data_IF_489032161458
#
_entry.id   IF_489032161458
#
_cell.length_a   1.000
_cell.length_b   1.000
_cell.length_c   1.000
_cell.angle_alpha   90.00
_cell.angle_beta   90.00
_cell.angle_gamma   90.00
#
_symmetry.space_group_name_H-M   'P 1'
#
loop_
_entity.id
_entity.type
_entity.pdbx_description
1 polymer ?
#
# COMPACT_ATOMS: atom_id res chain seq x y z
N UNK A 1 -12.10 9.37 2.38
CA UNK A 1 -11.64 9.89 1.78
C UNK A 1 -10.67 9.04 2.44
N UNK A 2 -9.99 8.50 2.57
CA UNK A 2 -9.61 8.12 3.60
C UNK A 2 -8.26 7.53 2.75
N UNK A 3 -8.42 7.24 1.71
CA UNK A 3 -7.00 6.45 0.87
C UNK A 3 -6.51 8.20 -0.09
N UNK A 4 -5.21 8.33 0.19
CA UNK A 4 -4.40 9.44 -0.63
C UNK A 4 -3.71 8.91 -1.77
N UNK A 5 -4.16 9.11 -3.20
CA UNK A 5 -3.59 8.77 -4.09
C UNK A 5 -2.27 9.37 -4.01
N UNK A 6 -1.27 8.08 -4.63
CA UNK A 6 0.12 7.95 -4.19
C UNK A 6 0.81 8.27 -5.79
N UNK A 7 0.05 7.52 -6.57
CA UNK A 7 0.95 7.49 -7.77
C UNK A 7 0.03 8.54 -8.88
N UNK A 8 0.86 9.31 -9.27
CA UNK A 8 0.75 10.51 -10.52
C UNK A 8 1.42 9.98 -11.59
N UNK A 9 0.98 11.61 -12.34
CA UNK A 9 1.14 11.08 -13.87
C UNK A 9 2.81 11.16 -14.17
N UNK A 10 3.40 11.66 -13.24
CA UNK A 10 4.65 11.66 -13.46
C UNK A 10 5.80 11.41 -12.48
N UNK A 11 5.25 10.32 -11.82
CA UNK A 11 6.41 9.91 -10.78
C UNK A 11 5.22 8.61 -10.16
N UNK A 12 6.18 7.97 -9.56
CA UNK A 12 5.68 6.43 -8.37
C UNK A 12 5.97 7.08 -7.39
N UNK A 13 5.37 6.81 -6.47
CA UNK A 13 5.49 6.67 -4.63
C UNK A 13 6.77 6.10 -4.84
N UNK A 14 7.55 6.42 -3.13
CA UNK A 14 8.88 5.84 -2.91
C UNK A 14 8.35 4.65 -1.99
N UNK A 15 9.06 3.80 -1.77
CA UNK A 15 8.93 3.38 -0.62
C UNK A 15 8.13 3.44 0.53
N UNK A 16 8.95 4.64 1.39
CA UNK A 16 8.26 5.01 2.56
C UNK A 16 6.75 5.15 2.38
N UNK A 17 6.13 5.95 1.37
CA UNK A 17 5.32 6.15 0.71
C UNK A 17 4.05 5.34 0.59
N UNK A 18 4.68 4.11 0.03
CA UNK A 18 4.03 2.65 -0.29
C UNK A 18 3.87 2.32 1.01
N UNK A 19 4.76 2.14 2.26
CA UNK A 19 4.51 1.50 3.59
C UNK A 19 3.55 1.90 4.08
N UNK A 20 3.55 3.88 4.37
CA UNK A 20 2.74 4.31 4.96
C UNK A 20 1.33 3.88 4.76
N UNK A 21 1.11 4.07 3.13
CA UNK A 21 -0.32 3.95 2.63
C UNK A 21 -1.11 2.25 3.47
N UNK A 22 0.36 1.17 3.27
CA UNK A 22 -0.25 -0.43 3.53
C UNK A 22 -0.45 -0.30 5.18
N UNK A 23 -0.09 0.58 6.09
CA UNK A 23 -0.29 0.76 7.45
C UNK A 23 -1.29 1.21 7.31
N UNK A 24 -1.93 2.28 7.17
CA UNK A 24 -2.71 3.23 7.04
C UNK A 24 -4.28 2.07 6.68
N UNK A 25 -3.45 1.06 6.10
CA UNK A 25 -4.61 0.46 5.28
C UNK A 25 -5.30 -1.03 6.11
N UNK A 26 -4.07 -1.34 6.52
CA UNK A 26 -4.21 -2.44 7.86
C UNK A 26 -4.87 -2.08 8.96
N UNK A 27 -4.59 -0.91 9.52
CA UNK A 27 -4.98 -0.57 10.29
C UNK A 27 -6.48 0.54 10.53
N UNK A 28 -6.80 0.45 9.11
CA UNK A 28 -8.01 0.66 9.04
C UNK A 28 -9.10 -0.37 9.21
N UNK A 29 -8.84 -1.78 8.43
CA UNK A 29 -9.51 -2.31 8.42
C UNK A 29 -9.46 -3.37 9.72
N UNK A 30 -8.80 -3.10 10.24
CA UNK A 30 -8.52 -3.78 11.66
C UNK A 30 -8.65 -3.47 12.80
N UNK A 31 -8.60 -1.99 12.86
CA UNK A 31 -9.10 -0.85 13.82
C UNK A 31 -8.30 -0.61 14.48
N UNK A 32 -6.90 -1.41 14.30
CA UNK A 32 -5.95 -1.14 15.24
C UNK A 32 -5.03 -0.23 15.16
N UNK A 33 -4.41 0.90 16.37
CA UNK A 33 -3.72 1.84 15.75
C UNK A 33 -2.49 0.90 15.94
N UNK A 34 -2.47 -0.33 16.96
CA UNK A 34 -1.10 -0.70 17.48
C UNK A 34 -1.63 -1.95 17.50
N UNK A 35 -1.08 -2.86 17.14
CA UNK A 35 -1.37 -4.85 17.33
C UNK A 35 -1.49 -5.33 18.79
N UNK A 36 -2.21 -5.41 18.98
CA UNK A 36 -1.58 -6.40 20.76
C UNK A 36 -1.00 -7.07 20.49
N UNK A 37 -0.12 -7.67 21.20
CA UNK A 37 1.63 -8.18 21.14
C UNK A 37 1.20 -9.64 20.80
N UNK A 38 0.07 -10.17 21.06
CA UNK A 38 0.36 -11.91 20.31
C UNK A 38 -0.02 -11.75 19.13
N UNK A 39 -0.89 -10.23 18.35
CA UNK A 39 -0.86 -10.14 17.10
C UNK A 39 -0.06 -9.18 16.15
N UNK A 40 1.31 -9.03 17.15
CA UNK A 40 2.28 -7.93 15.62
C UNK A 40 2.48 -8.95 14.99
N UNK A 41 2.79 -10.68 15.29
CA UNK A 41 3.54 -10.75 13.75
C UNK A 41 2.18 -11.06 12.32
N UNK A 42 0.93 -11.07 13.09
CA UNK A 42 0.25 -11.34 11.98
C UNK A 42 -0.14 -9.58 11.50
N UNK A 43 -0.23 -8.90 12.04
CA UNK A 43 0.00 -7.34 12.02
C UNK A 43 0.77 -6.63 10.90
N UNK A 44 1.81 -7.18 11.40
CA UNK A 44 3.24 -7.10 10.32
C UNK A 44 3.48 -7.61 8.96
N UNK A 45 2.84 -8.76 8.70
CA UNK A 45 2.97 -10.08 7.80
C UNK A 45 1.91 -9.27 6.88
N UNK A 46 1.05 -8.69 7.50
CA UNK A 46 -0.47 -8.08 6.75
C UNK A 46 0.12 -7.11 6.16
N UNK A 47 0.80 -6.34 6.83
CA UNK A 47 1.76 -4.84 5.67
C UNK A 47 2.44 -5.36 5.22
N UNK A 48 3.16 -6.29 5.29
CA UNK A 48 4.23 -6.68 4.50
C UNK A 48 3.49 -7.36 3.36
N UNK A 49 2.48 -8.01 3.06
CA UNK A 49 2.17 -8.42 1.91
C UNK A 49 1.03 -7.57 1.18
N UNK A 50 0.71 -6.35 2.08
CA UNK A 50 0.02 -5.60 1.48
C UNK A 50 1.20 -4.48 0.56
N UNK A 51 2.50 -4.35 0.86
CA UNK A 51 3.32 -3.95 0.75
C UNK A 51 3.98 -4.26 -0.83
N UNK A 52 4.00 -5.81 -0.64
CA UNK A 52 4.18 -6.50 -1.84
C UNK A 52 3.56 -6.63 -3.42
N UNK A 53 2.21 -6.52 -2.82
CA UNK A 53 1.39 -6.47 -3.74
C UNK A 53 1.61 -4.91 -4.53
N UNK A 54 1.30 -4.28 -3.68
CA UNK A 54 1.55 -3.09 -4.42
C UNK A 54 2.41 -2.18 -4.98
N UNK A 55 3.41 -3.07 -4.75
CA UNK A 55 5.07 -2.77 -5.42
C UNK A 55 4.90 -3.33 -6.65
N UNK A 56 3.88 -4.85 -6.89
CA UNK A 56 4.07 -5.14 -8.32
C UNK A 56 2.68 -4.60 -9.00
N UNK A 57 1.89 -3.98 -8.25
CA UNK A 57 0.67 -3.01 -9.52
C UNK A 57 1.57 -2.12 -9.66
N UNK A 58 2.21 -1.30 -8.75
CA UNK A 58 3.00 0.01 -9.77
C UNK A 58 3.85 -0.39 -10.42
N UNK A 59 4.29 -1.67 -10.49
CA UNK A 59 6.01 -1.58 -11.32
C UNK A 59 4.82 -2.13 -12.79
N UNK A 60 3.97 -2.92 -12.64
CA UNK A 60 2.56 -3.26 -13.31
C UNK A 60 2.14 -1.84 -14.54
N UNK A 61 2.06 -1.14 -13.77
CA UNK A 61 0.99 -0.16 -14.67
C UNK A 61 2.13 0.61 -15.62
N UNK A 62 1.37 0.97 -16.78
CA UNK A 62 2.38 1.34 -17.67
C UNK A 62 2.04 2.64 -17.66
N UNK A 63 2.44 3.65 -18.08
CA UNK A 63 2.62 4.45 -18.07
C UNK A 63 1.37 5.02 -19.40
N UNK A 64 0.98 5.67 -19.02
CA UNK A 64 0.07 5.68 -20.32
C UNK A 64 -0.10 5.27 -20.73
N UNK A 65 -0.49 4.27 -21.88
CA UNK A 65 -0.33 3.50 -22.25
C UNK A 65 -1.90 3.69 -23.03
N UNK A 66 -1.83 4.02 -24.06
CA UNK A 66 -2.86 5.01 -24.99
C UNK A 66 -3.54 3.70 -24.98
N UNK A 67 -4.13 3.44 -25.65
CA UNK A 67 -5.05 2.59 -25.79
C UNK A 67 -5.18 1.87 -25.77
N UNK A 68 -4.55 1.36 -25.90
CA UNK A 68 -5.21 0.54 -25.71
C UNK A 68 -5.88 0.43 -25.12
N UNK A 69 -6.20 0.11 -25.14
CA UNK A 69 -6.50 0.30 -24.73
C UNK A 69 -7.33 -0.35 -24.67
#
# INVERSE_FOLDING_TARGET
>A
RSIKVLRSADSQPDESEVRAAALQFVRKISGYRHPAQVNTAVFEDAVEEIIAVSRTLLASLRQRQPAVS
#
